data_IF_896112537801
#
_entry.id   IF_896112537801
#
_cell.length_a   1.000
_cell.length_b   1.000
_cell.length_c   1.000
_cell.angle_alpha   90.00
_cell.angle_beta   90.00
_cell.angle_gamma   90.00
#
_symmetry.space_group_name_H-M   'P 1'
#
loop_
_entity.id
_entity.type
_entity.pdbx_description
1 polymer ?
#
# COMPACT_ATOMS: atom_id res chain seq x y z
N UNK A 1 -22.62 12.60 10.69
CA UNK A 1 -21.97 11.95 10.80
C UNK A 1 -21.52 10.76 9.71
N UNK A 2 -20.73 10.70 9.04
CA UNK A 2 -20.70 9.25 7.83
C UNK A 2 -19.91 8.28 8.86
N UNK A 3 -20.51 7.03 8.89
CA UNK A 3 -18.96 5.91 9.31
C UNK A 3 -18.81 5.30 8.35
N UNK A 4 -17.60 4.65 8.34
CA UNK A 4 -16.94 3.87 7.70
C UNK A 4 -16.23 2.60 8.55
N UNK A 5 -16.47 2.11 8.31
CA UNK A 5 -15.39 0.58 8.81
C UNK A 5 -14.23 0.89 8.09
N UNK A 6 -13.06 0.61 9.26
CA UNK A 6 -11.88 0.84 8.66
C UNK A 6 -10.47 0.06 9.73
N UNK A 7 -9.37 -0.45 9.58
CA UNK A 7 -8.60 -1.01 10.16
C UNK A 7 -7.49 -0.43 10.03
N UNK A 8 -7.27 -0.14 11.11
CA UNK A 8 -5.64 0.43 11.21
C UNK A 8 -4.43 -0.16 11.41
N UNK A 9 -3.77 -0.34 10.49
CA UNK A 9 -2.14 -1.52 10.21
C UNK A 9 -1.17 -0.34 10.31
N UNK A 10 0.12 -1.30 10.93
CA UNK A 10 1.44 -0.65 9.96
C UNK A 10 1.66 -1.81 9.52
N UNK A 11 1.85 -1.40 7.78
CA UNK A 11 2.49 -1.91 7.04
C UNK A 11 4.26 -1.51 6.84
N UNK A 12 5.10 -2.13 6.77
CA UNK A 12 6.61 -2.04 7.17
C UNK A 12 6.70 -1.42 7.95
N UNK A 13 7.86 0.02 7.50
CA UNK A 13 7.75 0.94 8.41
C UNK A 13 6.45 2.17 8.53
N UNK A 14 5.54 2.01 7.61
CA UNK A 14 4.29 3.39 7.62
C UNK A 14 3.37 2.83 8.71
N UNK A 15 2.10 3.40 8.77
CA UNK A 15 1.11 3.24 9.18
C UNK A 15 -0.29 4.25 8.79
N UNK A 16 -1.70 3.48 8.25
CA UNK A 16 -2.50 3.87 7.85
C UNK A 16 -4.16 3.12 7.96
N UNK A 17 -4.90 3.97 7.49
CA UNK A 17 -6.16 2.78 7.25
C UNK A 17 -6.24 1.78 6.47
N UNK A 18 -6.46 1.09 6.17
CA UNK A 18 -7.04 -0.49 5.31
C UNK A 18 -8.54 -0.26 5.40
N UNK A 19 -9.09 0.29 4.29
CA UNK A 19 -10.42 0.46 3.73
C UNK A 19 -10.81 -0.51 2.21
N UNK A 20 -12.08 -1.14 2.61
CA UNK A 20 -13.02 -1.91 1.66
C UNK A 20 -13.38 -0.48 0.60
N UNK A 21 -12.99 -1.08 -0.47
CA UNK A 21 -13.24 -0.01 -1.99
C UNK A 21 -14.99 0.15 -1.50
N UNK A 22 -15.55 -0.86 -1.25
CA UNK A 22 -17.41 -1.02 -0.94
C UNK A 22 -17.78 0.06 0.09
N UNK A 23 -16.75 0.29 0.86
CA UNK A 23 -17.76 1.08 1.97
C UNK A 23 -16.93 2.72 1.43
N UNK A 24 -16.70 2.90 0.70
CA UNK A 24 -16.07 4.63 0.52
C UNK A 24 -17.71 4.63 -1.32
N UNK A 25 -17.17 5.97 -1.58
CA UNK A 25 -17.87 6.45 -2.31
C UNK A 25 -16.82 6.42 -3.52
N UNK A 26 -18.09 6.04 -4.65
CA UNK A 26 -17.13 5.65 -6.02
C UNK A 26 -16.84 7.03 -7.11
N UNK A 27 -17.44 8.06 -6.50
CA UNK A 27 -16.36 9.14 -7.33
C UNK A 27 -15.27 9.41 -6.38
N UNK A 28 -14.35 10.30 -6.97
CA UNK A 28 -13.07 10.13 -6.75
C UNK A 28 -13.29 11.60 -5.97
N UNK A 29 -13.79 12.51 -6.27
CA UNK A 29 -13.72 13.66 -5.65
C UNK A 29 -14.50 13.79 -4.10
N UNK A 30 -15.73 12.71 -4.34
CA UNK A 30 -15.99 12.07 -2.86
C UNK A 30 -15.76 11.78 -2.12
N UNK A 31 -14.62 10.42 -2.30
CA UNK A 31 -13.90 9.55 -1.77
C UNK A 31 -12.60 10.33 -1.79
N UNK A 32 -12.22 11.12 -1.83
CA UNK A 32 -10.73 12.06 -1.47
C UNK A 32 -11.48 13.28 -0.30
N UNK A 33 -12.24 13.52 -0.49
CA UNK A 33 -13.25 14.52 0.67
C UNK A 33 -13.09 13.39 1.88
N UNK A 34 -13.81 12.38 1.78
CA UNK A 34 -13.61 11.45 2.95
C UNK A 34 -12.22 11.17 3.33
N UNK A 35 -11.62 10.72 2.19
CA UNK A 35 -10.27 10.22 3.09
C UNK A 35 -9.29 11.47 3.91
N UNK A 36 -9.78 12.53 3.03
CA UNK A 36 -8.84 13.93 3.91
C UNK A 36 -9.50 14.21 5.22
N UNK A 37 -10.78 14.11 5.52
CA UNK A 37 -11.58 14.05 6.67
C UNK A 37 -11.12 12.88 7.90
N UNK A 38 -10.88 11.85 6.85
CA UNK A 38 -10.79 10.72 7.77
C UNK A 38 -9.62 11.05 8.65
N UNK A 39 -8.23 11.12 7.86
CA UNK A 39 -7.08 11.28 8.01
C UNK A 39 -6.74 12.62 8.77
N UNK A 40 -7.78 14.24 8.63
CA UNK A 40 -7.52 15.00 9.94
C UNK A 40 -6.46 15.70 8.80
N UNK A 41 -6.49 15.97 7.37
CA UNK A 41 -5.82 16.63 6.44
C UNK A 41 -5.53 17.96 6.61
N UNK A 42 -4.82 19.30 6.33
CA UNK A 42 -4.74 20.18 6.63
C UNK A 42 -4.34 20.68 7.94
N UNK A 43 -4.26 19.97 9.09
CA UNK A 43 -3.20 20.33 10.17
C UNK A 43 -2.47 19.54 10.83
N UNK A 44 -0.99 20.12 10.81
CA UNK A 44 0.10 19.82 11.46
C UNK A 44 0.30 18.35 12.25
N UNK A 45 -0.40 18.16 12.81
CA UNK A 45 -0.89 16.97 14.15
C UNK A 45 -2.22 16.27 13.47
N UNK A 46 -3.10 16.59 12.46
CA UNK A 46 -3.68 15.75 11.89
C UNK A 46 -4.76 15.91 13.11
N UNK A 47 -4.85 16.15 13.94
CA UNK A 47 -5.79 16.21 15.34
C UNK A 47 -7.19 15.46 15.06
N UNK A 48 -7.65 16.05 14.51
CA UNK A 48 -9.46 15.61 14.14
C UNK A 48 -9.71 14.44 13.08
N UNK A 49 -8.33 13.73 12.96
CA UNK A 49 -8.63 13.03 11.98
C UNK A 49 -7.97 11.47 12.67
N UNK A 50 -7.42 10.26 12.27
CA UNK A 50 -7.03 9.07 12.61
C UNK A 50 -5.29 9.45 12.13
N UNK A 51 -5.06 10.69 11.44
CA UNK A 51 -3.90 10.71 10.62
C UNK A 51 -2.58 11.01 11.89
N UNK A 52 -1.06 10.76 11.80
CA UNK A 52 -0.06 10.67 12.96
C UNK A 52 0.55 11.47 12.55
N UNK A 53 0.32 12.61 11.92
CA UNK A 53 0.98 14.45 11.94
C UNK A 53 2.23 14.17 10.93
N UNK A 54 2.45 12.82 10.13
CA UNK A 54 3.25 12.72 9.18
C UNK A 54 3.34 11.55 7.59
N UNK A 55 3.94 12.47 7.06
CA UNK A 55 3.66 11.54 5.40
C UNK A 55 3.97 9.97 6.03
N UNK A 56 4.60 9.07 7.13
CA UNK A 56 4.81 7.85 6.97
C UNK A 56 3.43 7.57 7.73
N UNK A 57 2.92 8.62 8.72
CA UNK A 57 1.80 7.81 9.22
C UNK A 57 0.14 8.46 8.80
N UNK A 58 0.26 9.05 7.82
CA UNK A 58 -1.13 10.15 7.16
C UNK A 58 -1.03 8.87 5.50
N UNK A 59 -1.01 7.69 5.17
CA UNK A 59 -1.26 6.61 4.30
C UNK A 59 -2.34 5.92 4.34
N UNK A 60 -3.15 5.98 2.70
CA UNK A 60 -4.26 4.98 2.91
C UNK A 60 -4.06 3.86 2.13
N UNK A 61 -4.60 2.46 2.32
CA UNK A 61 -4.10 1.42 1.43
C UNK A 61 -6.32 0.80 1.31
N UNK A 62 -6.53 1.45 -0.30
CA UNK A 62 -8.13 0.93 -0.35
C UNK A 62 -7.86 -0.40 -1.11
N UNK A 63 -8.67 -1.56 -0.61
CA UNK A 63 -8.86 -2.63 -0.72
C UNK A 63 -9.75 -2.90 -1.56
N UNK A 64 -10.12 -4.20 -2.87
CA UNK A 64 -10.96 -4.55 -3.00
C UNK A 64 -11.00 -5.97 -3.79
N UNK A 65 -11.71 -7.07 -4.05
CA UNK A 65 -11.79 -7.82 -5.06
C UNK A 65 -10.79 -7.70 -6.53
N UNK A 66 -10.43 -8.48 -7.15
CA UNK A 66 -9.74 -8.20 -8.47
C UNK A 66 -10.44 -8.27 -9.57
N UNK A 67 -10.94 -7.56 -10.33
CA UNK A 67 -11.66 -8.10 -11.56
C UNK A 67 -10.76 -8.41 -12.74
N UNK A 68 -8.95 -8.48 -12.81
CA UNK A 68 -8.71 -9.29 -13.45
C UNK A 68 -8.25 -10.69 -13.17
N UNK A 69 -8.22 -11.67 -14.23
CA UNK A 69 -8.02 -12.91 -13.60
C UNK A 69 -6.54 -13.23 -13.19
N UNK A 70 -5.36 -11.70 -13.46
CA UNK A 70 -4.21 -12.17 -12.72
C UNK A 70 -3.98 -11.74 -11.38
N UNK A 71 -5.21 -11.64 -10.93
CA UNK A 71 -4.75 -11.07 -9.41
C UNK A 71 -6.16 -11.52 -8.28
N UNK A 72 -5.56 -11.85 -7.15
CA UNK A 72 -6.95 -12.21 -6.56
C UNK A 72 -8.08 -10.70 -5.65
N UNK A 73 -6.86 -9.61 -5.70
CA UNK A 73 -7.54 -8.20 -4.83
C UNK A 73 -6.08 -7.19 -5.44
N UNK A 74 -6.99 -6.67 -5.99
CA UNK A 74 -6.45 -5.27 -5.85
C UNK A 74 -6.23 -4.12 -4.81
N UNK A 75 -5.33 -3.35 -5.24
CA UNK A 75 -4.68 -2.22 -4.15
C UNK A 75 -4.54 -1.10 -4.76
N UNK A 76 -4.87 -0.29 -3.99
CA UNK A 76 -5.01 2.12 -4.41
C UNK A 76 -4.17 1.65 -3.39
N UNK A 77 -3.29 2.42 -3.41
CA UNK A 77 -2.24 3.29 -2.38
C UNK A 77 -2.80 4.96 -2.35
N UNK A 78 -2.82 5.17 -1.11
CA UNK A 78 -3.13 7.17 -1.04
C UNK A 78 -2.33 7.70 -0.10
N UNK A 79 -1.56 8.60 -0.82
CA UNK A 79 -0.87 9.69 0.28
C UNK A 79 -1.95 10.67 0.63
N UNK A 80 -1.70 11.06 1.64
CA UNK A 80 -3.04 11.83 2.61
C UNK A 80 -1.77 13.43 2.72
N UNK A 81 -1.66 14.33 2.06
CA UNK A 81 -0.75 15.32 2.69
C UNK A 81 -1.27 16.17 3.71
N UNK A 82 -0.30 15.71 4.57
CA UNK A 82 -0.13 16.19 6.39
C UNK A 82 -0.98 18.02 6.20
N UNK A 83 0.12 18.82 5.56
CA UNK A 83 -0.50 20.09 5.65
C UNK A 83 -1.06 21.17 4.69
N UNK A 84 -1.58 19.94 3.34
CA UNK A 84 -2.43 20.19 2.57
C UNK A 84 -3.52 19.52 2.65
N UNK A 85 -4.89 20.05 2.27
CA UNK A 85 -5.98 19.37 2.06
C UNK A 85 -6.25 18.46 0.68
N UNK A 86 -4.96 17.51 0.27
CA UNK A 86 -4.45 16.99 -0.49
C UNK A 86 -4.44 15.22 -0.94
N UNK A 87 -4.80 14.93 -1.48
CA UNK A 87 -4.61 13.57 -1.67
C UNK A 87 -3.72 13.46 -3.34
N UNK A 88 -2.89 12.03 -3.06
CA UNK A 88 -1.57 12.24 -4.41
C UNK A 88 -1.74 10.37 -4.29
N UNK A 89 -2.56 9.77 -5.31
CA UNK A 89 -2.99 8.16 -5.83
C UNK A 89 -1.90 7.97 -6.89
N UNK A 90 -0.23 8.67 -7.18
CA UNK A 90 0.24 8.58 -8.21
C UNK A 90 2.02 7.70 -7.99
N UNK A 91 2.29 7.93 -7.01
CA UNK A 91 3.26 7.10 -6.25
C UNK A 91 2.72 5.17 -5.55
N UNK A 92 3.52 4.41 -6.02
CA UNK A 92 2.61 2.82 -4.96
C UNK A 92 3.71 3.37 -3.71
N UNK A 93 3.19 2.48 -2.80
CA UNK A 93 4.05 2.22 -1.66
C UNK A 93 4.61 0.81 -0.93
N UNK A 94 5.65 0.41 -1.50
CA UNK A 94 5.82 -1.09 -0.57
C UNK A 94 5.79 -1.35 0.80
N UNK A 95 5.86 -0.57 1.69
CA UNK A 95 5.07 -0.35 3.22
C UNK A 95 3.68 -0.66 3.22
N UNK A 96 2.84 -0.12 2.62
CA UNK A 96 1.39 -0.14 3.12
C UNK A 96 1.20 -1.49 2.31
N UNK A 97 2.04 -2.10 1.03
CA UNK A 97 1.22 -3.33 0.44
C UNK A 97 1.49 -4.82 1.68
N UNK A 98 2.50 -4.51 2.31
CA UNK A 98 2.58 -5.60 3.46
C UNK A 98 1.21 -6.04 4.31
N UNK A 99 0.27 -4.74 4.53
CA UNK A 99 -0.88 -4.82 5.23
C UNK A 99 -2.02 -5.48 4.14
N UNK A 100 -2.29 -5.51 2.85
CA UNK A 100 -2.93 -5.70 2.23
C UNK A 100 -3.37 -7.46 2.09
N UNK A 101 -2.81 -8.03 1.89
CA UNK A 101 -2.80 -9.27 1.96
C UNK A 101 -2.94 -10.13 2.66
N UNK A 102 -2.48 -9.61 4.63
CA UNK A 102 -3.06 -10.23 5.59
C UNK A 102 -4.76 -9.52 5.48
N UNK A 103 -5.15 -8.30 5.24
CA UNK A 103 -6.26 -7.65 5.45
C UNK A 103 -7.11 -8.25 4.53
N UNK A 104 -6.78 -8.54 3.37
CA UNK A 104 -7.62 -9.39 3.00
C UNK A 104 -8.08 -10.85 2.84
N UNK A 105 -7.62 -11.40 3.62
CA UNK A 105 -7.42 -12.92 4.03
C UNK A 105 -8.66 -12.78 5.57
N UNK A 106 -8.19 -11.93 6.23
CA UNK A 106 -9.08 -11.19 7.18
C UNK A 106 -10.57 -10.80 6.85
N UNK A 107 -10.56 -9.89 5.76
CA UNK A 107 -11.78 -9.70 5.11
C UNK A 107 -12.35 -10.35 4.58
N UNK A 108 -12.05 -11.73 4.68
CA UNK A 108 -12.39 -12.92 3.58
C UNK A 108 -12.30 -12.84 2.25
N UNK A 109 -11.71 -11.74 1.24
CA UNK A 109 -11.69 -11.66 0.28
C UNK A 109 -10.62 -12.76 -0.49
N UNK A 110 -9.67 -13.23 0.38
CA UNK A 110 -9.08 -14.50 -0.11
C UNK A 110 -9.00 -15.71 0.86
N UNK A 111 -9.72 -16.53 0.30
CA UNK A 111 -9.68 -17.65 1.50
C UNK A 111 -8.18 -18.38 1.78
N UNK A 112 -7.65 -18.25 3.01
CA UNK A 112 -6.91 -18.50 3.70
C UNK A 112 -6.15 -19.88 3.50
N UNK A 113 -4.93 -20.25 3.17
CA UNK A 113 -4.31 -21.63 3.16
C UNK A 113 -3.41 -21.76 4.39
N UNK A 114 -2.86 -22.90 4.75
CA UNK A 114 -2.00 -23.91 5.52
C UNK A 114 -0.61 -24.24 5.24
N UNK A 115 0.55 -23.68 5.58
CA UNK A 115 0.90 -22.63 7.15
C UNK A 115 0.77 -21.03 6.18
N UNK A 116 0.78 -21.15 4.66
CA UNK A 116 1.26 -19.56 4.03
C UNK A 116 -0.03 -19.60 3.26
N UNK A 117 -0.12 -18.62 3.34
CA UNK A 117 -1.47 -17.84 2.18
C UNK A 117 -0.84 -17.16 1.08
N UNK A 118 -0.27 -17.29 -0.06
CA UNK A 118 -0.18 -16.39 -1.58
C UNK A 118 -1.17 -15.50 -1.62
N UNK A 119 -0.68 -14.22 -1.60
CA UNK A 119 -1.92 -13.09 -1.97
C UNK A 119 -1.62 -12.91 -3.68
N UNK A 120 -2.38 -12.90 -4.59
CA UNK A 120 -1.89 -11.87 -5.59
C UNK A 120 -2.50 -10.75 -5.78
N UNK A 121 -1.69 -9.46 -5.30
CA UNK A 121 -2.37 -8.04 -5.54
C UNK A 121 -1.70 -7.28 -6.74
N UNK A 122 -2.76 -6.83 -7.05
CA UNK A 122 -2.65 -5.85 -8.44
C UNK A 122 -2.90 -4.61 -7.40
N UNK A 123 -1.31 -3.97 -7.60
CA UNK A 123 -1.37 -2.48 -7.70
C UNK A 123 -1.91 -1.33 -8.46
N UNK A 124 -3.16 -0.45 -8.41
CA UNK A 124 -3.77 0.32 -9.14
C UNK A 124 -3.10 1.28 -10.02
N UNK A 125 -2.02 1.66 -8.86
CA UNK A 125 -1.39 2.96 -8.97
C UNK A 125 -0.21 2.67 -10.11
N UNK A 126 -0.11 1.58 -10.46
CA UNK A 126 1.03 1.05 -11.28
C UNK A 126 1.10 -0.20 -12.27
N UNK A 127 -0.02 -1.00 -12.22
CA UNK A 127 -0.21 -2.42 -12.58
C UNK A 127 0.65 -3.27 -12.32
N UNK A 128 1.22 -3.00 -11.40
CA UNK A 128 2.33 -3.99 -10.91
C UNK A 128 1.15 -4.90 -10.12
N UNK A 129 2.08 -6.54 -10.33
CA UNK A 129 1.47 -7.88 -9.61
C UNK A 129 2.04 -7.89 -8.42
N UNK A 130 1.93 -8.28 -7.43
CA UNK A 130 2.92 -8.56 -6.73
C UNK A 130 2.31 -9.73 -5.66
N UNK A 131 3.36 -10.82 -5.09
CA UNK A 131 2.54 -12.15 -4.53
C UNK A 131 2.98 -11.51 -3.18
N UNK A 132 2.10 -11.86 -2.18
CA UNK A 132 2.71 -11.29 -0.93
C UNK A 132 2.23 -12.78 -0.05
N UNK A 133 3.03 -13.25 0.42
CA UNK A 133 3.04 -14.75 1.08
C UNK A 133 3.00 -14.02 2.84
N UNK A 134 1.53 -14.52 2.99
CA UNK A 134 1.17 -14.10 4.73
C UNK A 134 1.09 -15.38 5.57
N UNK A 135 1.75 -15.50 6.55
CA UNK A 135 2.14 -16.21 7.54
C UNK A 135 0.28 -16.48 8.06
N UNK A 136 -0.32 -18.08 7.89
CA UNK A 136 -1.76 -18.23 8.06
C UNK A 136 -1.84 -19.66 9.00
N UNK A 137 -0.82 -19.89 9.84
CA UNK A 137 -0.87 -21.32 10.04
C UNK A 137 -2.14 -21.68 11.17
N UNK A 138 -3.03 -22.82 10.73
CA UNK A 138 -4.37 -23.09 10.77
C UNK A 138 -5.03 -22.43 10.36
N UNK A 139 -4.94 -21.92 9.12
CA UNK A 139 -5.62 -21.15 8.50
C UNK A 139 -6.28 -19.44 8.73
N UNK A 140 -5.17 -19.21 10.09
CA UNK A 140 -5.52 -17.52 10.41
C UNK A 140 -4.46 -17.06 10.31
N UNK A 141 -4.46 -15.28 9.73
CA UNK A 141 -3.57 -14.58 9.63
C UNK A 141 -2.78 -14.53 11.22
N UNK A 142 -1.56 -15.10 11.03
CA UNK A 142 -0.27 -14.47 12.50
C UNK A 142 0.66 -13.63 11.94
N UNK A 143 0.44 -12.68 12.86
CA UNK A 143 1.35 -11.31 13.05
C UNK A 143 2.57 -11.85 14.30
N UNK A 144 2.62 -12.85 14.69
CA UNK A 144 3.94 -12.66 15.70
C UNK A 144 4.57 -13.61 14.92
N UNK A 145 6.08 -13.42 15.47
CA UNK A 145 7.30 -14.32 14.97
C UNK A 145 8.70 -13.29 15.34
N UNK A 146 9.32 -13.88 15.14
CA UNK A 146 10.66 -13.30 15.32
C UNK A 146 11.72 -12.57 14.24
N UNK A 147 11.07 -12.14 13.05
CA UNK A 147 11.42 -11.11 11.69
C UNK A 147 11.48 -9.89 12.84
N UNK A 148 12.53 -9.53 12.07
CA UNK A 148 13.25 -7.90 12.68
C UNK A 148 13.09 -7.16 11.46
N UNK A 149 12.85 -5.80 11.56
CA UNK A 149 13.19 -4.57 10.22
C UNK A 149 13.62 -3.78 11.02
N UNK A 150 14.40 -3.13 10.76
CA UNK A 150 14.60 -1.58 10.70
C UNK A 150 13.53 -0.73 10.89
N UNK A 151 13.22 0.48 11.89
CA UNK A 151 12.87 1.40 12.18
C UNK A 151 11.12 0.97 12.95
N UNK A 152 11.28 -0.55 13.34
CA UNK A 152 10.31 -1.18 13.82
C UNK A 152 10.70 -1.69 15.24
N UNK A 153 10.41 -0.78 16.40
CA UNK A 153 10.73 -2.37 17.64
C UNK A 153 10.13 -3.62 18.16
N UNK A 154 10.94 -4.23 18.45
CA UNK A 154 10.51 -6.06 18.71
C UNK A 154 10.25 -6.61 17.32
N UNK A 155 9.68 -7.85 17.14
CA UNK A 155 9.71 -8.63 15.86
C UNK A 155 8.13 -8.94 15.88
N UNK A 156 8.16 -9.45 14.73
CA UNK A 156 6.67 -10.27 13.98
C UNK A 156 6.57 -10.99 12.90
N UNK A 157 5.84 -11.61 12.26
CA UNK A 157 5.52 -12.50 11.41
C UNK A 157 6.14 -11.71 10.15
N UNK A 158 6.90 -12.77 9.36
CA UNK A 158 7.63 -12.27 7.82
C UNK A 158 6.40 -11.82 6.92
N UNK A 159 6.91 -11.14 6.32
CA UNK A 159 6.18 -11.16 5.14
C UNK A 159 6.66 -10.90 3.72
N UNK A 160 6.42 -11.96 3.44
CA UNK A 160 7.15 -12.29 1.60
C UNK A 160 6.45 -11.14 0.49
N UNK A 161 7.39 -10.15 -0.15
CA UNK A 161 6.51 -9.45 -1.20
C UNK A 161 7.76 -9.68 -2.53
N UNK A 162 7.10 -10.40 -3.67
CA UNK A 162 7.35 -10.54 -4.99
C UNK A 162 7.27 -10.26 -5.89
N UNK A 163 7.66 -8.78 -6.40
CA UNK A 163 6.85 -8.11 -7.57
C UNK A 163 7.59 -8.94 -8.70
N UNK A 164 6.83 -9.19 -9.25
CA UNK A 164 6.43 -9.78 -10.55
C UNK A 164 6.62 -8.78 -12.18
N UNK A 165 6.37 -7.51 -11.94
CA UNK A 165 6.56 -6.91 -13.25
C UNK A 165 7.00 -5.34 -13.05
N UNK A 166 7.56 -5.50 -12.08
CA UNK A 166 8.16 -3.96 -11.69
C UNK A 166 8.99 -2.84 -12.72
N UNK A 167 9.57 -3.36 -13.73
CA UNK A 167 10.39 -2.79 -14.46
C UNK A 167 9.67 -2.17 -15.75
N UNK A 168 9.99 -0.77 -15.40
CA UNK A 168 9.45 0.56 -16.52
C UNK A 168 7.68 0.50 -15.92
N UNK A 169 7.50 0.16 -14.94
CA UNK A 169 5.57 0.50 -14.11
C UNK A 169 5.32 1.54 -14.83
N UNK A 170 6.27 3.05 -14.98
CA UNK A 170 5.49 4.39 -15.16
C UNK A 170 5.97 4.31 -16.29
N UNK A 171 7.25 4.38 -17.45
CA UNK A 171 7.48 4.86 -18.46
C UNK A 171 8.00 3.52 -19.46
N UNK A 172 7.43 2.40 -19.07
CA UNK A 172 7.58 0.96 -20.13
C UNK A 172 8.88 0.53 -20.72
N UNK A 173 10.13 0.89 -19.86
CA UNK A 173 11.34 0.44 -19.44
C UNK A 173 12.09 0.61 -18.49
N UNK A 174 12.84 -0.07 -18.26
CA UNK A 174 13.29 -0.09 -17.30
C UNK A 174 14.99 1.09 -17.18
N UNK A 175 14.90 1.40 -18.35
CA UNK A 175 16.29 2.28 -18.70
C UNK A 175 15.66 3.32 -19.44
N UNK A 176 14.84 4.48 -19.18
CA UNK A 176 13.95 4.96 -19.80
C UNK A 176 14.22 5.77 -20.84
N UNK A 177 15.66 6.64 -20.83
CA UNK A 177 16.87 6.62 -21.75
C UNK A 177 17.39 5.86 -22.92
N UNK A 178 17.43 4.73 -22.07
CA UNK A 178 18.22 3.39 -22.71
C UNK A 178 19.60 2.94 -22.58
N UNK A 179 20.04 4.66 -21.73
CA UNK A 179 21.37 4.47 -21.49
C UNK A 179 21.41 3.87 -19.80
N UNK A 180 23.20 3.28 -19.65
CA UNK A 180 23.25 2.99 -18.18
C UNK A 180 23.85 3.92 -17.11
N UNK A 181 24.25 5.04 -18.76
CA UNK A 181 24.97 6.25 -17.15
C UNK A 181 24.34 7.68 -18.48
N UNK A 182 23.69 8.40 -17.81
CA UNK A 182 23.35 9.97 -18.82
C UNK A 182 24.14 10.91 -18.15
N UNK A 183 24.49 12.53 -18.62
CA UNK A 183 25.23 13.14 -17.73
C UNK A 183 24.13 14.36 -17.97
N UNK A 184 23.68 14.75 -16.89
CA UNK A 184 22.87 15.88 -16.81
C UNK A 184 23.38 16.97 -16.18
N UNK A 185 23.86 18.11 -16.16
CA UNK A 185 24.22 19.48 -15.30
C UNK A 185 25.94 18.97 -15.00
N UNK A 186 26.35 18.52 -15.83
CA UNK A 186 27.63 17.87 -15.93
C UNK A 186 27.98 16.35 -14.59
N UNK A 187 27.20 15.74 -14.33
CA UNK A 187 26.49 15.36 -13.00
C UNK A 187 26.53 13.45 -13.91
N UNK A 188 27.27 12.50 -13.52
CA UNK A 188 26.76 11.46 -14.44
C UNK A 188 25.74 10.44 -13.36
N UNK A 189 24.65 10.21 -13.98
CA UNK A 189 23.36 10.02 -13.29
C UNK A 189 22.86 8.36 -13.87
N UNK A 190 21.99 7.50 -13.39
CA UNK A 190 21.54 6.30 -13.93
C UNK A 190 20.02 6.57 -13.75
N UNK A 191 19.44 6.70 -15.35
CA UNK A 191 18.03 7.23 -15.30
C UNK A 191 17.34 5.61 -15.02
N UNK A 192 16.98 5.04 -13.66
CA UNK A 192 16.01 4.03 -13.57
C UNK A 192 14.46 3.70 -13.39
N UNK A 193 14.01 3.08 -13.83
CA UNK A 193 12.50 2.55 -13.80
C UNK A 193 12.12 1.11 -13.08
N UNK A 194 12.27 0.80 -11.93
CA UNK A 194 12.11 -0.44 -11.17
C UNK A 194 11.37 -0.27 -10.07
N UNK A 195 9.87 -0.74 -9.92
CA UNK A 195 9.12 -0.40 -8.72
C UNK A 195 8.22 0.27 -8.82
#
# INVERSE_FOLDING_TARGET
MLKIPCVLMRGGTSKGPVLLASDLPTKIEERDAVLLGLMGAGHELEIDGIGGGSPQTSKVAIVSPSDSPDADVDYLFVQVMVNERRVDTTPNCGNMLCAVGPFAIEKGLVKAQSPVTTVRIRNLNTGTLVDAEVQTPNFYVNYEGDTHIDGVPGCAAPIGLTFLNSAGCKTGKLLPTGNVVDVIDDVEVTCIDMA
#
